data_IF_554706476616
#
_entry.id   IF_554706476616
#
_cell.length_a   1.000
_cell.length_b   1.000
_cell.length_c   1.000
_cell.angle_alpha   90.00
_cell.angle_beta   90.00
_cell.angle_gamma   90.00
#
_symmetry.space_group_name_H-M   'P 1'
#
loop_
_entity.id
_entity.type
_entity.pdbx_description
1 polymer ?
#
# COMPACT_ATOMS: atom_id res chain seq x y z
N UNK A 1 -91.81 -23.52 -37.10
CA UNK A 1 -92.03 -23.06 -35.83
C UNK A 1 -90.72 -23.75 -34.83
N UNK A 2 -90.65 -22.62 -33.76
CA UNK A 2 -89.57 -22.28 -32.79
C UNK A 2 -87.92 -23.01 -32.84
N UNK A 3 -87.08 -22.55 -32.52
CA UNK A 3 -86.50 -20.71 -31.84
C UNK A 3 -85.54 -21.29 -30.92
N UNK A 4 -84.12 -20.55 -30.91
CA UNK A 4 -83.46 -20.12 -30.06
C UNK A 4 -82.84 -21.12 -30.23
N UNK A 5 -80.66 -20.89 -29.91
CA UNK A 5 -80.28 -19.39 -29.21
C UNK A 5 -78.75 -20.58 -29.13
N UNK A 6 -77.61 -19.02 -29.63
CA UNK A 6 -76.49 -18.96 -28.90
C UNK A 6 -75.63 -20.22 -28.74
N UNK A 7 -74.34 -20.18 -29.13
CA UNK A 7 -73.15 -19.76 -28.39
C UNK A 7 -71.98 -19.52 -29.00
N UNK A 8 -70.83 -18.43 -28.86
CA UNK A 8 -70.13 -18.16 -29.82
C UNK A 8 -68.79 -18.59 -28.85
N UNK A 9 -67.14 -18.82 -29.09
CA UNK A 9 -66.22 -18.58 -28.80
C UNK A 9 -65.01 -18.84 -30.22
N UNK A 10 -64.35 -17.53 -30.03
CA UNK A 10 -63.60 -17.26 -31.34
C UNK A 10 -62.07 -17.12 -30.41
N UNK A 11 -60.88 -17.47 -30.66
CA UNK A 11 -59.56 -16.76 -29.93
C UNK A 11 -58.79 -16.98 -31.38
N UNK A 12 -58.19 -15.47 -31.56
CA UNK A 12 -57.64 -14.84 -32.75
C UNK A 12 -56.41 -15.12 -32.02
N UNK A 13 -55.23 -15.38 -33.06
CA UNK A 13 -53.87 -15.62 -33.45
C UNK A 13 -53.03 -14.41 -32.81
N UNK A 14 -52.59 -14.43 -32.10
CA UNK A 14 -51.34 -13.74 -31.26
C UNK A 14 -50.28 -13.70 -31.88
N UNK A 15 -49.85 -12.24 -32.86
CA UNK A 15 -48.38 -12.25 -32.99
C UNK A 15 -47.30 -12.44 -32.01
N UNK A 16 -46.31 -12.75 -31.92
CA UNK A 16 -45.00 -12.33 -30.99
C UNK A 16 -44.39 -11.13 -31.14
N UNK A 17 -44.28 -10.38 -29.93
CA UNK A 17 -43.65 -9.26 -30.24
C UNK A 17 -42.27 -9.67 -29.34
N UNK A 18 -41.14 -9.52 -30.03
CA UNK A 18 -39.55 -9.71 -29.29
C UNK A 18 -39.79 -9.02 -28.68
N UNK A 19 -39.31 -8.84 -27.46
CA UNK A 19 -38.56 -7.64 -26.45
C UNK A 19 -37.15 -8.13 -26.42
N UNK A 20 -36.43 -7.10 -27.21
CA UNK A 20 -34.78 -7.19 -27.14
C UNK A 20 -34.67 -6.45 -25.27
N UNK A 21 -34.12 -7.43 -24.71
CA UNK A 21 -33.47 -7.74 -23.08
C UNK A 21 -32.10 -6.56 -23.37
N UNK A 22 -32.30 -5.35 -23.03
CA UNK A 22 -31.08 -4.65 -23.04
C UNK A 22 -30.21 -4.77 -21.87
N UNK A 23 -29.75 -5.98 -21.54
CA UNK A 23 -28.56 -5.96 -20.34
C UNK A 23 -27.57 -4.72 -20.10
N UNK A 24 -28.30 -4.13 -19.71
CA UNK A 24 -27.56 -2.81 -18.95
C UNK A 24 -26.10 -3.15 -17.71
N UNK A 25 -25.00 -3.66 -18.39
CA UNK A 25 -23.82 -3.99 -17.54
C UNK A 25 -23.36 -2.82 -16.68
N UNK A 26 -23.70 -2.94 -15.70
CA UNK A 26 -23.41 -1.90 -14.85
C UNK A 26 -21.87 -2.28 -14.75
N UNK A 27 -20.79 -0.57 -15.22
CA UNK A 27 -19.82 -0.65 -15.32
C UNK A 27 -19.46 -1.16 -13.63
N UNK A 28 -18.80 -1.85 -13.46
CA UNK A 28 -18.25 -2.39 -12.00
C UNK A 28 -16.54 -1.48 -11.96
N UNK A 29 -17.51 -0.12 -11.27
CA UNK A 29 -16.63 1.01 -10.89
C UNK A 29 -15.21 0.36 -10.40
N UNK A 30 -14.11 0.61 -11.02
CA UNK A 30 -12.86 0.31 -9.99
C UNK A 30 -13.10 1.41 -9.10
N UNK A 31 -13.06 0.97 -7.94
CA UNK A 31 -13.26 1.85 -6.69
C UNK A 31 -11.83 2.64 -6.52
N UNK A 32 -11.86 4.13 -6.48
CA UNK A 32 -10.87 5.04 -6.77
C UNK A 32 -9.18 4.92 -6.17
N UNK A 33 -8.51 4.86 -6.25
CA UNK A 33 -7.59 4.90 -5.38
C UNK A 33 -7.35 5.07 -4.04
N UNK A 34 -7.82 6.14 -3.62
CA UNK A 34 -7.88 6.48 -2.41
C UNK A 34 -9.11 5.08 -1.61
N UNK A 35 -9.90 4.89 -2.55
CA UNK A 35 -10.93 3.54 -1.27
C UNK A 35 -10.75 2.22 -1.46
N UNK A 36 -9.57 2.10 -2.84
CA UNK A 36 -8.39 1.20 -2.50
C UNK A 36 -7.42 1.32 -1.11
N UNK A 37 -6.80 2.58 -1.28
CA UNK A 37 -6.03 3.01 0.21
C UNK A 37 -6.39 2.72 1.21
N UNK A 38 -8.08 3.32 1.57
CA UNK A 38 -8.82 3.37 2.83
C UNK A 38 -8.91 1.67 3.13
N UNK A 39 -9.73 1.26 1.76
CA UNK A 39 -9.84 -0.25 2.15
C UNK A 39 -8.66 -1.06 2.91
N UNK A 40 -7.41 -0.75 2.38
CA UNK A 40 -5.93 -1.72 2.71
C UNK A 40 -5.75 -1.19 4.10
N UNK A 41 -5.90 0.02 4.60
CA UNK A 41 -5.67 0.51 5.96
C UNK A 41 -6.30 -0.42 7.12
N UNK A 42 -8.18 0.12 6.31
CA UNK A 42 -8.65 -0.45 7.30
C UNK A 42 -8.78 -1.52 7.44
N UNK A 43 -8.95 -2.65 6.09
CA UNK A 43 -9.17 -4.42 6.57
C UNK A 43 -7.71 -5.19 6.67
N UNK A 44 -6.32 -4.62 6.66
CA UNK A 44 -5.15 -4.95 6.50
C UNK A 44 -4.54 -5.23 8.02
N UNK A 45 -4.70 -5.71 8.91
CA UNK A 45 -4.46 -5.31 10.12
C UNK A 45 -2.78 -5.62 10.53
N UNK A 46 -3.02 -6.67 9.87
CA UNK A 46 -0.96 -7.64 9.43
C UNK A 46 -1.17 -7.71 7.88
N UNK A 47 -0.14 -7.80 8.05
CA UNK A 47 1.23 -8.03 6.39
C UNK A 47 2.35 -8.42 6.40
N UNK A 48 2.43 -9.39 5.42
CA UNK A 48 3.90 -9.93 5.34
C UNK A 48 4.36 -9.83 3.68
N UNK A 49 5.06 -9.50 3.49
CA UNK A 49 5.81 -9.37 1.69
C UNK A 49 7.03 -9.61 1.61
N UNK A 50 7.66 -9.63 0.84
CA UNK A 50 8.97 -9.76 0.18
C UNK A 50 9.00 -8.08 -0.39
N UNK A 51 10.31 -7.73 -0.86
CA UNK A 51 10.21 -6.43 -1.88
C UNK A 51 11.68 -6.66 -2.20
N UNK A 52 11.69 -6.04 -3.35
CA UNK A 52 13.30 -5.50 -4.06
C UNK A 52 12.67 -4.06 -4.40
N UNK A 53 13.79 -3.09 -3.77
CA UNK A 53 13.87 -1.81 -3.76
C UNK A 53 15.05 -1.71 -5.23
N UNK A 54 14.46 -0.40 -6.07
CA UNK A 54 15.55 0.27 -7.00
C UNK A 54 15.79 1.84 -6.04
N UNK A 55 16.63 2.25 -6.41
CA UNK A 55 17.71 3.55 -5.52
C UNK A 55 17.71 4.36 -7.00
N UNK A 56 17.31 5.19 -7.28
CA UNK A 56 18.20 5.86 -8.53
C UNK A 56 18.54 7.44 -7.97
N UNK A 57 19.96 7.60 -8.58
CA UNK A 57 20.38 9.01 -8.29
C UNK A 57 19.55 9.87 -9.01
N UNK A 58 19.64 11.26 -8.75
CA UNK A 58 18.99 12.31 -9.83
C UNK A 58 20.05 12.54 -10.91
N UNK A 59 19.57 12.20 -11.95
CA UNK A 59 20.06 12.95 -13.57
C UNK A 59 21.17 13.83 -13.34
N UNK A 60 22.07 13.55 -13.88
CA UNK A 60 23.46 14.40 -13.62
C UNK A 60 23.48 14.87 -15.67
N UNK A 61 23.66 15.56 -15.92
CA UNK A 61 23.83 15.80 -17.25
C UNK A 61 25.33 15.47 -17.73
N UNK A 62 25.24 14.63 -19.31
CA UNK A 62 26.62 13.71 -19.30
C UNK A 62 26.96 12.19 -18.50
N UNK A 63 26.05 12.34 -17.40
CA UNK A 63 26.49 11.01 -16.90
C UNK A 63 25.05 9.60 -17.07
N UNK A 64 25.41 8.59 -16.95
CA UNK A 64 24.73 7.61 -17.33
C UNK A 64 23.65 7.37 -15.67
N UNK A 65 22.51 7.49 -15.37
CA UNK A 65 22.03 7.11 -14.45
C UNK A 65 22.22 6.00 -13.32
N UNK A 66 22.18 6.34 -11.98
CA UNK A 66 23.23 5.43 -11.46
C UNK A 66 22.11 4.75 -10.23
N UNK A 67 22.09 3.63 -10.36
CA UNK A 67 20.74 2.75 -9.57
C UNK A 67 21.71 2.03 -8.56
N UNK A 68 20.48 1.64 -7.65
CA UNK A 68 21.22 0.70 -6.49
C UNK A 68 20.11 0.15 -6.36
N UNK A 69 19.91 -1.40 -6.37
CA UNK A 69 19.38 -2.48 -5.87
C UNK A 69 19.36 -3.26 -4.57
N UNK A 70 18.33 -3.20 -3.59
CA UNK A 70 18.04 -3.99 -2.54
C UNK A 70 17.45 -4.93 -2.31
N UNK A 71 17.32 -5.67 -1.37
CA UNK A 71 15.92 -7.00 -1.44
C UNK A 71 15.71 -7.36 -0.45
N UNK A 72 14.27 -7.65 0.59
CA UNK A 72 13.85 -7.89 1.81
C UNK A 72 12.75 -8.45 1.93
N UNK A 73 12.85 -8.62 3.10
CA UNK A 73 10.90 -8.77 3.70
C UNK A 73 10.65 -7.56 4.86
N UNK A 74 9.29 -7.39 4.64
CA UNK A 74 8.62 -6.23 5.14
C UNK A 74 7.37 -7.00 5.58
N UNK A 75 7.33 -7.09 7.28
CA UNK A 75 6.27 -7.46 8.44
C UNK A 75 5.78 -6.21 9.05
N UNK A 76 4.71 -6.01 9.07
CA UNK A 76 3.64 -5.32 9.81
C UNK A 76 3.05 -5.63 10.84
N UNK A 77 2.30 -5.06 11.61
CA UNK A 77 0.88 -5.31 12.84
C UNK A 77 1.03 -3.52 13.42
N UNK A 78 -0.69 -3.47 12.60
CA UNK A 78 -1.21 -2.02 13.26
C UNK A 78 -1.68 -2.13 14.42
N UNK A 79 -1.36 -1.30 15.16
CA UNK A 79 -1.30 -0.02 14.53
C UNK A 79 0.54 0.20 15.04
N UNK A 80 1.06 0.69 14.25
CA UNK A 80 2.46 1.41 14.82
C UNK A 80 3.53 0.20 14.85
N UNK A 81 3.83 -1.00 14.46
CA UNK A 81 4.10 -2.30 14.25
C UNK A 81 5.15 -2.71 12.73
N UNK A 82 6.46 -2.51 12.95
CA UNK A 82 6.95 -3.05 11.53
C UNK A 82 8.30 -3.13 12.14
N UNK A 83 8.67 -4.40 10.68
CA UNK A 83 9.97 -5.02 10.58
C UNK A 83 10.51 -4.29 9.28
N UNK A 84 11.38 -4.04 8.43
CA UNK A 84 11.93 -4.19 7.55
C UNK A 84 13.28 -4.68 7.76
N UNK A 85 13.73 -5.82 6.71
CA UNK A 85 14.82 -6.50 6.96
C UNK A 85 15.14 -6.64 5.23
N UNK A 86 16.62 -5.66 5.37
CA UNK A 86 17.13 -5.75 4.10
C UNK A 86 18.29 -6.57 3.53
N UNK A 87 18.26 -8.02 3.02
CA UNK A 87 19.33 -8.86 3.32
C UNK A 87 20.22 -8.88 1.94
N UNK A 88 20.04 -7.92 0.78
CA UNK A 88 21.17 -7.58 -0.23
C UNK A 88 21.27 -5.97 -0.80
N UNK A 89 22.28 -5.84 -0.98
CA UNK A 89 23.89 -6.40 -0.89
C UNK A 89 24.16 -6.17 0.42
N UNK A 90 23.64 -5.23 1.29
CA UNK A 90 23.85 -5.02 2.69
C UNK A 90 23.13 -5.16 3.49
N UNK A 91 23.08 -6.11 4.81
CA UNK A 91 22.25 -5.84 5.78
C UNK A 91 21.77 -4.96 6.85
N UNK A 92 20.62 -4.40 6.93
CA UNK A 92 20.27 -3.34 7.60
C UNK A 92 18.65 -4.16 8.39
N UNK A 93 18.57 -4.08 9.20
CA UNK A 93 17.22 -4.17 9.72
C UNK A 93 16.24 -2.76 10.58
N UNK A 94 15.64 -2.61 10.37
CA UNK A 94 14.72 -0.89 10.54
C UNK A 94 13.45 -2.20 11.22
N UNK A 95 13.34 -1.59 12.78
CA UNK A 95 12.23 -2.21 13.43
C UNK A 95 11.49 -1.02 14.38
N UNK A 96 9.97 -1.23 14.39
CA UNK A 96 8.86 -0.25 15.21
C UNK A 96 8.30 -0.79 15.69
N UNK A 97 8.95 -0.48 17.22
CA UNK A 97 8.57 -1.85 18.46
C UNK A 97 6.79 -1.32 18.88
N UNK A 98 6.78 -0.17 18.03
CA UNK A 98 5.77 1.11 18.79
C UNK A 98 6.08 1.90 20.07
N UNK A 99 7.26 2.23 20.47
CA UNK A 99 7.89 3.44 21.32
C UNK A 99 9.01 3.59 20.44
N UNK A 100 9.96 3.12 19.75
CA UNK A 100 11.26 3.21 19.22
C UNK A 100 11.08 2.58 17.85
N UNK A 101 12.01 3.51 17.22
CA UNK A 101 12.52 3.33 15.83
C UNK A 101 14.14 2.36 16.30
N UNK A 102 14.06 1.43 16.20
CA UNK A 102 15.57 0.59 15.60
C UNK A 102 15.85 1.19 14.20
N UNK A 103 17.22 1.51 13.81
CA UNK A 103 18.14 1.00 12.83
C UNK A 103 18.93 0.24 12.99
N UNK A 104 19.45 -0.90 12.66
CA UNK A 104 20.36 -1.49 12.79
C UNK A 104 21.18 -1.79 11.61
N UNK A 105 22.24 -1.21 11.32
CA UNK A 105 23.36 -1.47 10.29
C UNK A 105 24.64 -2.44 10.80
N UNK A 106 24.21 -3.44 9.88
CA UNK A 106 25.29 -4.81 10.00
C UNK A 106 26.67 -4.68 10.17
N UNK A 107 26.80 -4.07 8.84
CA UNK A 107 27.95 -3.45 8.24
C UNK A 107 28.71 -2.54 9.17
N UNK A 108 28.34 -2.01 9.63
CA UNK A 108 28.82 -0.94 10.60
C UNK A 108 28.54 -1.47 11.58
N UNK A 109 28.25 -1.97 12.16
CA UNK A 109 28.26 -2.89 13.26
C UNK A 109 27.77 -1.78 14.01
N UNK A 110 26.77 -1.19 14.05
CA UNK A 110 26.10 0.57 14.63
C UNK A 110 23.95 0.32 14.48
N UNK A 111 23.63 0.32 15.95
CA UNK A 111 22.38 1.09 16.07
C UNK A 111 21.86 2.22 16.69
N UNK A 112 21.04 2.57 15.76
CA UNK A 112 20.54 3.96 16.08
C UNK A 112 18.57 3.73 16.54
N UNK A 113 18.66 4.35 17.84
CA UNK A 113 17.47 4.05 18.92
C UNK A 113 16.67 5.96 18.24
N UNK A 114 15.64 5.90 17.94
CA UNK A 114 14.70 7.11 18.13
C UNK A 114 13.30 7.50 18.66
N UNK A 115 12.82 7.91 19.25
CA UNK A 115 11.34 8.03 19.46
C UNK A 115 10.30 8.24 18.48
N UNK A 116 9.49 6.65 18.20
CA UNK A 116 9.33 6.35 17.36
C UNK A 116 7.53 7.70 16.80
N UNK A 117 7.11 8.44 18.25
CA UNK A 117 6.28 9.24 17.91
C UNK A 117 6.92 10.56 16.99
N UNK A 118 7.86 10.94 17.25
CA UNK A 118 8.70 12.11 16.82
C UNK A 118 9.40 12.09 15.42
N UNK A 119 9.66 10.54 14.47
CA UNK A 119 9.99 10.28 13.40
C UNK A 119 9.08 9.73 12.84
N UNK A 120 8.22 8.81 12.98
CA UNK A 120 7.47 8.22 12.10
C UNK A 120 6.53 8.63 11.38
N UNK A 121 5.87 9.76 11.60
CA UNK A 121 5.09 10.59 10.92
C UNK A 121 5.81 11.02 9.35
N UNK A 122 7.04 11.10 9.34
CA UNK A 122 8.30 11.36 8.19
C UNK A 122 8.23 10.21 7.65
N UNK A 123 8.18 9.45 7.72
CA UNK A 123 8.47 8.22 6.69
C UNK A 123 7.54 7.08 5.98
N UNK A 124 7.89 6.49 4.51
CA UNK A 124 7.02 5.79 4.00
C UNK A 124 5.97 4.62 4.60
N UNK A 125 7.03 4.21 5.66
CA UNK A 125 6.79 3.05 6.61
C UNK A 125 5.16 3.96 7.40
N UNK A 126 5.12 4.81 7.88
CA UNK A 126 4.09 5.09 8.20
C UNK A 126 2.34 5.04 7.34
N UNK A 127 2.96 5.17 6.10
CA UNK A 127 1.27 5.20 5.19
C UNK A 127 1.58 3.66 5.39
N UNK A 128 2.20 2.72 5.60
CA UNK A 128 1.95 1.75 4.80
C UNK A 128 1.50 0.48 5.93
N UNK A 129 2.15 1.00 7.27
CA UNK A 129 2.28 0.36 8.29
C UNK A 129 1.66 0.32 9.87
N UNK A 130 2.11 2.00 9.72
CA UNK A 130 1.53 3.10 11.28
C UNK A 130 0.11 3.24 10.97
N UNK A 131 -0.36 4.05 9.88
CA UNK A 131 -1.72 4.76 9.94
C UNK A 131 -2.27 3.45 10.67
N UNK A 132 -3.74 4.01 11.26
CA UNK A 132 -5.14 3.01 11.90
C UNK A 132 -5.82 3.34 10.60
N UNK A 133 -6.60 4.30 10.15
CA UNK A 133 -7.31 4.70 8.83
C UNK A 133 -6.51 5.99 8.21
N UNK A 134 -7.23 6.19 7.00
CA UNK A 134 -6.83 7.61 6.60
C UNK A 134 -7.05 8.73 6.66
N UNK A 135 -8.05 8.75 7.74
CA UNK A 135 -7.78 9.93 8.32
C UNK A 135 -6.83 10.39 9.52
N UNK A 136 -6.05 9.30 9.81
CA UNK A 136 -4.72 9.70 10.24
C UNK A 136 -4.03 9.89 9.38
N UNK A 137 -3.49 9.15 8.31
CA UNK A 137 -2.56 9.47 7.24
C UNK A 137 -2.99 11.28 6.81
N UNK A 138 -3.87 11.55 6.82
CA UNK A 138 -4.83 12.72 6.02
C UNK A 138 -3.91 14.12 7.26
N UNK A 139 -3.83 13.63 8.58
CA UNK A 139 -2.84 14.24 9.24
C UNK A 139 -1.61 14.76 8.87
N UNK A 140 -1.10 13.91 8.52
CA UNK A 140 0.31 14.15 7.78
C UNK A 140 0.45 14.56 6.56
N UNK A 141 -0.35 14.18 6.13
CA UNK A 141 0.18 14.05 4.67
C UNK A 141 -1.13 14.17 3.57
N UNK A 142 -1.14 15.44 2.49
CA UNK A 142 -2.09 15.48 1.69
C UNK A 142 -2.49 14.47 0.54
N UNK A 143 -3.38 14.09 0.16
CA UNK A 143 -3.07 12.66 -0.25
C UNK A 143 -4.20 13.17 -1.16
N UNK A 144 -3.77 12.67 -2.25
CA UNK A 144 -4.04 12.98 -3.99
C UNK A 144 -4.19 11.71 -5.08
N UNK A 145 -5.70 10.96 -5.55
CA UNK A 145 -5.55 10.44 -6.37
C UNK A 145 -4.93 10.59 -7.58
N UNK A 146 -3.90 9.41 -8.28
CA UNK A 146 -3.47 9.44 -9.32
C UNK A 146 -4.19 8.61 -10.38
N UNK A 147 -3.58 8.57 -12.11
CA UNK A 147 -4.50 7.59 -12.70
C UNK A 147 -3.75 6.19 -12.50
N UNK A 148 -4.88 5.01 -13.05
CA UNK A 148 -4.18 4.09 -12.86
C UNK A 148 -3.09 3.63 -13.69
N UNK A 149 -2.58 2.76 -13.64
CA UNK A 149 -1.08 2.43 -14.43
C UNK A 149 -0.26 1.34 -13.68
N UNK A 150 0.21 0.31 -14.84
CA UNK A 150 1.00 -1.13 -14.59
C UNK A 150 0.14 -1.96 -13.29
N UNK A 151 -0.98 -1.82 -14.18
CA UNK A 151 -2.46 -2.76 -13.25
C UNK A 151 -2.60 -2.32 -11.76
N UNK A 152 -2.48 -1.33 -11.17
CA UNK A 152 -2.17 -0.84 -10.14
C UNK A 152 -3.30 0.60 -9.84
N UNK A 153 -3.65 0.95 -8.52
CA UNK A 153 -4.49 2.14 -8.25
C UNK A 153 -3.08 3.02 -7.46
N UNK A 154 -3.47 3.92 -8.10
CA UNK A 154 -2.19 5.03 -7.51
C UNK A 154 -2.89 6.11 -6.02
N UNK A 155 -2.13 6.38 -5.27
CA UNK A 155 -2.20 7.55 -4.58
C UNK A 155 -1.36 7.97 -4.31
N UNK A 156 -1.14 9.69 -4.46
CA UNK A 156 0.18 10.28 -4.13
C UNK A 156 -0.01 10.92 -2.63
N UNK A 157 0.95 10.57 -1.93
CA UNK A 157 0.38 11.69 -0.47
C UNK A 157 1.98 12.41 -0.54
N UNK A 158 1.70 13.57 -0.30
CA UNK A 158 2.55 14.96 -0.11
C UNK A 158 2.52 15.40 1.11
N UNK A 159 3.63 15.37 2.14
CA UNK A 159 3.54 15.59 3.47
C UNK A 159 3.22 17.20 3.73
N UNK A 160 2.54 17.57 4.65
CA UNK A 160 2.32 18.64 4.92
C UNK A 160 3.38 19.60 5.87
N UNK A 161 3.87 18.73 6.51
CA UNK A 161 5.30 19.09 7.25
C UNK A 161 6.53 19.67 6.20
N UNK A 162 7.60 20.76 6.21
CA UNK A 162 8.04 20.99 4.63
C UNK A 162 9.59 20.87 5.51
N UNK A 163 9.57 20.54 6.65
CA UNK A 163 10.95 20.30 7.37
C UNK A 163 11.78 18.70 6.89
N UNK A 164 11.32 17.89 6.37
CA UNK A 164 11.36 16.40 6.05
C UNK A 164 12.32 16.33 4.63
N UNK A 165 12.93 14.99 4.83
CA UNK A 165 13.98 14.54 3.89
C UNK A 165 12.92 14.23 2.88
N UNK A 166 11.48 14.21 2.95
CA UNK A 166 10.33 13.58 2.27
C UNK A 166 10.00 14.56 0.80
N UNK A 167 9.89 14.32 0.21
CA UNK A 167 9.04 15.09 -0.98
C UNK A 167 7.66 14.67 -1.16
N UNK A 168 7.87 13.71 -1.80
CA UNK A 168 6.41 12.22 -1.74
C UNK A 168 6.18 10.91 -1.83
N UNK A 169 5.48 10.53 -1.05
CA UNK A 169 5.26 9.22 -1.99
C UNK A 169 3.96 9.06 -2.50
N UNK A 170 4.06 8.00 -3.66
CA UNK A 170 3.16 6.83 -4.52
C UNK A 170 2.86 5.32 -3.61
N UNK A 171 1.68 5.36 -3.40
CA UNK A 171 1.20 3.83 -3.22
C UNK A 171 0.61 3.29 -4.04
N UNK A 172 0.98 1.98 -5.08
CA UNK A 172 0.17 1.56 -5.57
C UNK A 172 -0.34 0.61 -5.18
N UNK A 173 -1.14 0.36 -5.55
CA UNK A 173 -2.22 -0.97 -4.97
C UNK A 173 -2.87 -1.73 -5.46
N UNK A 174 -2.92 -2.97 -6.16
CA UNK A 174 -3.15 -3.82 -6.54
C UNK A 174 -4.54 -4.30 -6.04
N UNK A 175 -5.58 -5.15 -6.60
CA UNK A 175 -6.55 -6.26 -6.85
C UNK A 175 -6.11 -7.35 -6.12
N UNK A 176 -6.25 -7.89 -4.75
CA UNK A 176 -6.01 -9.37 -4.53
C UNK A 176 -6.73 -9.99 -4.15
N UNK A 177 -6.87 -11.01 -3.55
CA UNK A 177 -7.85 -12.37 -2.69
C UNK A 177 -8.69 -11.71 -1.78
N UNK A 178 -7.89 -11.08 -1.13
CA UNK A 178 -8.43 -10.47 -0.14
C UNK A 178 -8.64 -8.78 0.02
N UNK A 179 -8.91 -8.36 -1.10
CA UNK A 179 -9.29 -6.84 -1.35
C UNK A 179 -7.76 -5.86 -1.98
N UNK A 180 -8.38 -5.09 -1.87
CA UNK A 180 -6.20 -4.25 -2.23
C UNK A 180 -5.24 -4.73 -1.12
N UNK A 181 -4.16 -5.08 -1.58
CA UNK A 181 -2.93 -5.23 -1.94
C UNK A 181 -1.73 -3.94 -2.11
N UNK A 182 -1.02 -4.14 -0.51
CA UNK A 182 0.71 -3.37 -1.18
C UNK A 182 1.02 -3.58 -2.30
N UNK A 183 0.90 -2.83 -3.27
CA UNK A 183 2.03 -3.56 -5.04
C UNK A 183 3.01 -2.54 -4.89
N UNK A 184 3.09 -1.55 -4.71
CA UNK A 184 4.65 -0.40 -5.09
C UNK A 184 4.57 0.52 -3.94
N UNK A 185 5.67 1.04 -3.86
CA UNK A 185 5.30 2.24 -3.17
C UNK A 185 7.14 2.99 -3.61
N UNK A 186 6.61 4.15 -4.14
CA UNK A 186 7.64 5.41 -5.21
C UNK A 186 7.65 6.26 -3.89
N UNK A 187 9.04 6.79 -3.50
CA UNK A 187 9.53 7.69 -2.59
C UNK A 187 10.35 8.68 -3.33
N UNK A 188 10.31 9.77 -2.83
CA UNK A 188 11.25 11.09 -3.32
C UNK A 188 11.18 11.71 -2.64
N UNK A 189 12.73 11.97 -2.38
CA UNK A 189 13.44 12.50 -0.97
C UNK A 189 13.55 14.02 -1.67
N UNK A 190 13.99 15.25 -1.08
CA UNK A 190 13.94 16.37 -1.24
C UNK A 190 15.23 16.47 -1.91
N UNK A 191 16.58 15.74 -2.19
CA UNK A 191 17.22 15.80 -3.29
C UNK A 191 17.44 15.27 -4.36
N UNK A 192 16.24 14.62 -4.55
CA UNK A 192 15.45 14.28 -5.84
C UNK A 192 16.16 12.40 -6.05
N UNK A 193 16.24 12.10 -5.29
CA UNK A 193 16.53 10.70 -4.94
C UNK A 193 15.06 10.15 -5.61
N UNK A 194 14.74 8.82 -6.13
CA UNK A 194 14.00 7.90 -6.25
C UNK A 194 13.70 6.97 -5.82
N UNK A 195 13.44 6.17 -5.00
CA UNK A 195 13.42 4.79 -4.20
C UNK A 195 12.20 4.17 -5.04
N UNK A 196 12.31 3.49 -5.45
CA UNK A 196 10.88 2.23 -5.70
C UNK A 196 10.81 0.97 -4.81
N UNK A 197 10.34 0.65 -3.88
CA UNK A 197 9.82 -0.51 -3.84
C UNK A 197 8.75 -1.14 -4.19
N UNK A 198 8.58 -2.40 -4.74
CA UNK A 198 7.76 -3.67 -5.39
C UNK A 198 7.86 -4.48 -4.43
N UNK A 199 6.73 -4.65 -3.87
CA UNK A 199 6.01 -6.01 -3.25
C UNK A 199 5.56 -7.36 -4.04
N UNK A 200 5.95 -8.69 -3.18
CA UNK A 200 5.87 -9.61 -3.91
C UNK A 200 5.81 -10.72 -2.38
N UNK A 201 4.57 -11.44 -3.25
CA UNK A 201 4.12 -12.52 -2.14
C UNK A 201 3.25 -11.86 -0.76
N UNK A 202 1.99 -11.02 -1.27
CA UNK A 202 1.86 -10.21 0.08
C UNK A 202 0.87 -11.05 0.69
N UNK A 203 0.69 -11.51 1.90
CA UNK A 203 0.22 -12.25 2.96
C UNK A 203 -0.87 -11.23 3.61
N UNK A 204 -2.24 -10.78 3.51
CA UNK A 204 -2.98 -10.19 4.27
C UNK A 204 -3.23 -10.66 5.42
N UNK A 205 -3.07 -9.81 6.49
CA UNK A 205 -3.77 -10.43 8.15
C UNK A 205 -2.87 -11.86 8.34
N UNK A 206 -1.38 -11.44 7.77
CA UNK A 206 -0.27 -12.67 8.14
C UNK A 206 -0.52 -13.03 10.21
N UNK A 207 -0.17 -14.42 10.55
CA UNK A 207 -0.42 -14.49 11.78
C UNK A 207 0.89 -13.86 12.46
N UNK A 208 1.84 -12.70 12.58
CA UNK A 208 2.97 -12.49 12.96
C UNK A 208 2.57 -12.36 14.59
N UNK A 209 3.32 -12.79 15.10
CA UNK A 209 3.84 -12.59 16.62
C UNK A 209 4.05 -11.20 17.04
N UNK A 210 3.30 -10.63 18.08
CA UNK A 210 3.84 -9.34 18.04
C UNK A 210 5.19 -9.12 19.02
N UNK A 211 5.79 -10.63 19.68
CA UNK A 211 7.08 -10.11 19.89
C UNK A 211 8.08 -10.46 18.92
N UNK A 212 7.83 -10.31 17.32
CA UNK A 212 8.18 -10.29 16.44
C UNK A 212 9.31 -9.07 16.32
N UNK A 213 8.08 -7.77 16.60
CA UNK A 213 8.81 -6.87 16.11
C UNK A 213 9.49 -6.09 17.54
N UNK A 214 10.02 -7.26 18.53
CA UNK A 214 10.75 -6.38 19.64
C UNK A 214 11.91 -6.50 19.17
N UNK A 215 12.76 -5.46 19.62
CA UNK A 215 14.61 -5.79 18.95
C UNK A 215 15.20 -5.45 20.02
N UNK A 216 16.44 -6.30 20.41
CA UNK A 216 17.19 -5.98 21.13
C UNK A 216 18.93 -6.06 20.55
N UNK A 217 19.32 -4.93 20.97
CA UNK A 217 20.65 -4.74 20.46
C UNK A 217 21.41 -6.04 20.42
N UNK A 218 22.31 -6.73 19.35
CA UNK A 218 23.08 -7.70 19.49
C UNK A 218 24.29 -6.86 20.67
N UNK A 219 24.74 -7.73 21.35
CA UNK A 219 26.07 -7.99 22.25
C UNK A 219 27.69 -7.00 21.31
N UNK A 220 27.78 -6.03 21.67
CA UNK A 220 29.12 -5.58 21.42
C UNK A 220 28.80 -4.56 20.20
N UNK A 221 27.36 -4.40 19.91
CA UNK A 221 27.36 -3.42 18.34
C UNK A 221 26.96 -1.66 19.53
N UNK A 222 27.49 -0.46 18.85
CA UNK A 222 27.39 0.97 19.32
C UNK A 222 25.96 1.21 19.36
N UNK A 223 25.50 1.82 20.15
CA UNK A 223 23.95 2.06 20.62
C UNK A 223 23.75 3.52 20.41
N UNK A 224 23.10 4.12 19.73
CA UNK A 224 23.37 5.80 19.44
C UNK A 224 21.66 5.95 19.98
N UNK A 225 21.68 6.79 20.56
CA UNK A 225 20.13 6.94 21.41
C UNK A 225 19.78 8.94 21.11
N UNK A 226 19.25 9.11 20.28
CA UNK A 226 18.97 10.42 20.03
C UNK A 226 17.10 10.60 20.05
#
# INVERSE_FOLDING_TARGET
>A
MSKMSTHVSSLARHGAVAAAVLALGTPVAWAGGLDSLAQFVKSTRSGKAAFAQVVTAPAKEGQPPRSKTQSGTFEFQRPGKFRFVYSKPFEQTIVADGKTLWLHDVDLNQVTARKQEQVLGATPAAIVAAAPDLKALEKDFTLTEEPDSDGQQWVKAIPKSRDGQLQSIRVGLKPGPGGAELGTLEIQDSFGQRSVLTFSHFEVNAAVPASHFQFTPPKGVDVLRN
#
